data_IF_981634915081
#
_entry.id   IF_981634915081
#
_cell.length_a   1.000
_cell.length_b   1.000
_cell.length_c   1.000
_cell.angle_alpha   90.00
_cell.angle_beta   90.00
_cell.angle_gamma   90.00
#
_symmetry.space_group_name_H-M   'P 1'
#
loop_
_entity.id
_entity.type
_entity.pdbx_description
1 polymer ?
#
# COMPACT_ATOMS: atom_id res chain seq x y z
N UNK A 1 19.86 -3.34 17.76
CA UNK A 1 20.10 -4.43 16.89
C UNK A 1 18.92 -3.70 15.57
N UNK A 2 19.00 -3.53 14.45
CA UNK A 2 18.07 -2.45 13.48
C UNK A 2 18.06 -4.15 12.22
N UNK A 3 16.86 -4.43 12.30
CA UNK A 3 16.67 -5.90 11.52
C UNK A 3 15.34 -5.46 10.96
N UNK A 4 15.53 -4.56 9.64
CA UNK A 4 14.62 -3.77 8.52
C UNK A 4 14.94 -5.01 7.58
N UNK A 5 14.01 -5.45 7.18
CA UNK A 5 14.60 -6.76 6.05
C UNK A 5 13.55 -6.03 4.74
N UNK A 6 14.21 -4.41 4.14
CA UNK A 6 13.65 -3.59 3.09
C UNK A 6 13.48 -4.39 1.79
N UNK A 7 14.33 -5.51 1.87
CA UNK A 7 14.67 -6.10 0.60
C UNK A 7 13.26 -6.70 0.44
N UNK A 8 12.54 -7.32 1.33
CA UNK A 8 11.24 -8.26 1.07
C UNK A 8 9.84 -7.09 1.67
N UNK A 9 10.36 -6.18 0.51
CA UNK A 9 9.29 -4.79 1.01
C UNK A 9 8.52 -4.23 1.95
N UNK A 10 9.38 -4.57 3.30
CA UNK A 10 8.98 -4.55 4.74
C UNK A 10 9.00 -2.71 4.88
N UNK A 11 8.47 -2.08 4.17
CA UNK A 11 8.16 -0.73 3.96
C UNK A 11 6.05 -0.52 3.77
N UNK A 12 5.88 0.81 4.36
CA UNK A 12 4.87 1.28 4.81
C UNK A 12 4.95 2.98 4.84
N UNK A 13 3.48 3.45 4.43
CA UNK A 13 3.46 4.94 4.63
C UNK A 13 2.12 5.20 5.60
N UNK A 14 2.34 5.30 6.62
CA UNK A 14 1.33 5.21 7.37
C UNK A 14 0.26 6.50 7.75
N UNK A 15 -1.19 5.76 7.81
CA UNK A 15 -2.32 7.16 7.50
C UNK A 15 -2.22 7.50 8.46
N UNK A 16 -3.81 8.05 8.77
CA UNK A 16 -3.88 9.02 9.38
C UNK A 16 -4.32 8.32 11.00
N UNK A 17 -5.31 7.11 10.56
CA UNK A 17 -5.56 5.92 11.17
C UNK A 17 -4.69 5.21 12.27
N UNK A 18 -3.78 5.37 11.91
CA UNK A 18 -2.17 4.85 12.48
C UNK A 18 -2.20 6.00 13.68
N UNK A 19 -2.48 7.13 13.45
CA UNK A 19 -1.80 8.30 14.84
C UNK A 19 -1.87 7.72 15.89
N UNK A 20 -1.35 8.73 16.81
CA UNK A 20 -0.49 7.56 18.17
C UNK A 20 -0.08 6.17 17.93
N UNK A 21 0.18 5.67 17.05
CA UNK A 21 0.05 4.36 17.29
C UNK A 21 1.61 4.08 17.51
N UNK A 22 2.06 2.72 18.07
CA UNK A 22 3.41 2.47 18.63
C UNK A 22 3.83 1.66 17.57
N UNK A 23 4.62 1.72 17.25
CA UNK A 23 6.01 0.90 16.48
C UNK A 23 7.37 0.50 16.79
N UNK A 24 7.27 -0.56 16.40
CA UNK A 24 8.61 -1.37 17.02
C UNK A 24 10.07 -0.60 16.79
N UNK A 25 10.70 -0.21 17.49
CA UNK A 25 12.31 0.55 17.54
C UNK A 25 12.92 -0.07 16.22
N UNK A 26 12.44 -1.10 15.62
CA UNK A 26 12.79 -1.96 14.82
C UNK A 26 12.92 -1.46 13.07
N UNK A 27 11.90 -0.36 13.02
CA UNK A 27 11.50 0.32 11.81
C UNK A 27 11.76 1.47 12.22
N UNK A 28 12.52 2.20 11.37
CA UNK A 28 13.12 3.80 11.27
C UNK A 28 11.48 4.04 11.01
N UNK A 29 11.41 5.06 11.47
CA UNK A 29 10.33 6.18 10.54
C UNK A 29 11.18 7.46 10.37
N UNK A 30 10.52 7.80 9.23
CA UNK A 30 10.80 9.03 8.45
C UNK A 30 9.41 9.88 8.22
N UNK A 31 9.43 11.33 8.22
CA UNK A 31 8.41 11.85 7.75
C UNK A 31 8.95 12.32 6.10
N UNK A 32 7.53 12.79 5.84
CA UNK A 32 8.24 13.67 4.87
C UNK A 32 8.11 14.99 4.25
N UNK A 33 8.93 15.57 4.06
CA UNK A 33 9.14 17.03 3.87
C UNK A 33 7.66 17.71 2.97
N UNK A 34 7.05 19.00 3.39
CA UNK A 34 5.61 18.92 3.04
C UNK A 34 5.83 19.79 1.48
N UNK A 35 7.02 20.52 1.42
CA UNK A 35 7.40 21.43 0.33
C UNK A 35 8.24 20.46 -0.79
N UNK A 36 8.72 18.87 -0.86
CA UNK A 36 9.01 18.68 -1.52
C UNK A 36 8.52 17.05 -2.21
N UNK A 37 8.06 16.48 -1.14
CA UNK A 37 6.97 14.88 -1.15
C UNK A 37 5.70 15.58 -0.98
N UNK A 38 4.94 14.14 -2.10
CA UNK A 38 3.08 14.42 -1.71
C UNK A 38 3.09 12.89 -1.61
N UNK A 39 2.34 12.79 -0.20
CA UNK A 39 2.26 11.63 0.16
C UNK A 39 1.83 10.09 -1.11
N UNK A 40 0.78 10.67 -1.47
CA UNK A 40 -0.45 9.73 -2.05
C UNK A 40 0.73 9.33 -3.90
N UNK A 41 1.63 10.06 -3.96
CA UNK A 41 2.61 10.17 -5.01
C UNK A 41 3.69 8.90 -5.04
N UNK A 42 4.38 8.84 -3.25
CA UNK A 42 5.08 7.86 -2.72
C UNK A 42 4.25 6.80 -2.60
N UNK A 43 3.11 6.88 -2.03
CA UNK A 43 1.95 5.30 -2.14
C UNK A 43 1.98 4.46 -3.07
N UNK A 44 2.20 5.24 -4.36
CA UNK A 44 2.74 4.13 -5.61
C UNK A 44 4.05 4.28 -5.93
N UNK A 45 5.01 5.30 -5.41
CA UNK A 45 6.63 4.95 -5.82
C UNK A 45 7.05 4.16 -4.75
N UNK A 46 6.86 3.28 -3.59
CA UNK A 46 7.45 2.28 -3.35
C UNK A 46 7.36 1.44 -3.56
N UNK A 47 5.63 0.71 -4.47
CA UNK A 47 5.78 -0.46 -4.88
C UNK A 47 6.03 -0.51 -6.10
N UNK A 48 6.75 0.24 -7.09
CA UNK A 48 7.51 -0.20 -8.15
C UNK A 48 9.05 -0.79 -7.76
N UNK A 49 9.10 -1.60 -9.40
CA UNK A 49 9.77 -2.68 -9.05
C UNK A 49 11.36 -1.79 -8.88
N UNK A 50 11.42 -0.85 -9.34
CA UNK A 50 13.10 0.11 -9.33
C UNK A 50 13.03 0.65 -7.81
N UNK A 51 12.26 1.09 -7.17
CA UNK A 51 11.91 1.30 -5.43
C UNK A 51 12.42 -0.06 -4.87
N UNK A 52 11.93 -1.66 -5.26
CA UNK A 52 12.17 -2.27 -4.47
C UNK A 52 13.95 -2.64 -5.34
N UNK A 53 13.92 -3.01 -6.07
CA UNK A 53 15.42 -2.81 -6.21
C UNK A 53 16.73 -2.21 -5.53
N UNK A 54 16.18 -0.59 -5.56
CA UNK A 54 17.08 -0.08 -4.60
C UNK A 54 16.99 -0.73 -3.34
N UNK A 55 15.87 -0.87 -2.68
CA UNK A 55 15.69 -1.11 -1.29
C UNK A 55 16.49 -2.73 -1.16
N UNK A 56 17.27 -3.81 -2.44
CA UNK A 56 17.43 -4.83 -2.12
C UNK A 56 19.02 -4.57 -2.63
N UNK A 57 19.44 -3.16 -2.80
CA UNK A 57 21.18 -3.02 -3.41
C UNK A 57 21.44 -2.64 -1.93
N UNK A 58 20.40 -1.63 -1.10
CA UNK A 58 20.65 -1.18 0.41
C UNK A 58 20.94 -2.36 1.55
N UNK A 59 20.51 -3.23 0.99
CA UNK A 59 20.06 -4.41 1.78
C UNK A 59 21.59 -5.85 1.97
N UNK A 60 22.48 -5.17 2.22
CA UNK A 60 23.98 -6.43 1.90
C UNK A 60 23.60 -7.72 2.90
N UNK A 61 24.16 -9.20 2.50
CA UNK A 61 23.92 -10.36 3.26
C UNK A 61 23.52 -11.05 1.79
N UNK A 62 24.21 -12.03 2.05
CA UNK A 62 23.44 -13.26 1.38
C UNK A 62 22.44 -14.24 1.70
N UNK A 63 22.60 -14.33 3.23
CA UNK A 63 21.80 -14.75 4.13
C UNK A 63 20.84 -13.95 5.09
N UNK A 64 19.08 -14.22 4.85
CA UNK A 64 17.98 -13.43 5.12
C UNK A 64 18.52 -13.04 6.70
N UNK A 65 18.65 -13.81 7.70
CA UNK A 65 18.54 -12.82 9.01
C UNK A 65 20.21 -12.20 8.71
N UNK A 66 21.21 -11.81 7.83
CA UNK A 66 21.83 -10.65 7.89
C UNK A 66 21.77 -9.97 6.39
N UNK A 67 20.58 -10.19 6.13
CA UNK A 67 20.16 -8.60 4.67
C UNK A 67 19.32 -8.06 5.17
N UNK A 68 20.37 -7.23 5.95
CA UNK A 68 19.56 -5.97 6.66
C UNK A 68 19.51 -4.68 6.40
N UNK A 69 18.49 -3.62 5.74
CA UNK A 69 18.73 -2.41 5.33
C UNK A 69 19.77 -1.10 6.17
N UNK A 70 20.70 -1.54 5.53
CA UNK A 70 21.68 0.26 5.90
C UNK A 70 20.80 1.59 6.01
N UNK A 71 20.62 2.15 7.25
CA UNK A 71 20.17 3.40 7.31
C UNK A 71 20.90 4.56 6.52
N UNK A 72 21.97 4.23 6.29
CA UNK A 72 23.19 5.28 6.18
C UNK A 72 23.19 5.52 4.52
N UNK A 73 23.12 4.04 3.96
CA UNK A 73 22.74 4.19 2.45
C UNK A 73 21.39 4.15 2.01
N UNK A 74 20.21 4.02 3.01
CA UNK A 74 18.94 4.45 2.77
C UNK A 74 18.65 5.93 2.66
N UNK A 75 19.18 6.82 3.61
CA UNK A 75 19.27 8.16 3.28
C UNK A 75 20.21 8.80 1.92
N UNK A 76 21.17 7.74 1.22
CA UNK A 76 21.98 8.19 0.38
C UNK A 76 20.98 7.72 -1.21
N UNK A 77 20.04 6.89 -0.89
CA UNK A 77 19.44 6.67 -2.13
C UNK A 77 18.67 7.95 -3.31
N UNK A 78 19.42 8.21 -4.18
CA UNK A 78 19.02 8.96 -4.94
C UNK A 78 17.62 8.46 -6.23
N UNK A 79 16.62 9.44 -6.07
CA UNK A 79 15.47 8.61 -7.04
C UNK A 79 15.53 10.29 -7.58
N UNK A 80 14.90 9.91 -9.03
CA UNK A 80 14.40 11.09 -9.41
C UNK A 80 13.15 11.04 -9.60
N UNK A 81 12.47 12.30 -9.21
CA UNK A 81 10.76 12.62 -8.90
C UNK A 81 10.98 14.02 -9.51
N UNK A 82 9.84 13.94 -9.92
CA UNK A 82 9.21 15.35 -10.64
C UNK A 82 9.17 16.27 -9.46
N UNK A 83 8.61 17.34 -9.96
CA UNK A 83 8.35 18.61 -8.88
C UNK A 83 7.19 18.12 -8.29
N UNK A 84 6.90 18.95 -6.81
CA UNK A 84 5.95 19.04 -6.06
C UNK A 84 4.17 19.26 -6.59
N UNK A 85 4.05 19.86 -7.83
CA UNK A 85 3.10 20.19 -8.36
C UNK A 85 2.64 18.83 -9.64
N UNK A 86 3.81 18.19 -10.29
CA UNK A 86 3.57 17.06 -10.75
C UNK A 86 3.23 15.72 -9.83
N UNK A 87 4.16 16.01 -9.10
CA UNK A 87 3.40 14.65 -7.38
C UNK A 87 2.23 14.67 -7.45
N UNK A 88 1.51 15.84 -7.24
CA UNK A 88 0.66 16.06 -6.62
C UNK A 88 -0.70 15.64 -7.70
N UNK A 89 -0.61 15.98 -9.16
CA UNK A 89 -1.50 15.73 -10.17
C UNK A 89 -1.20 14.18 -10.33
N UNK A 90 -0.13 13.39 -10.34
CA UNK A 90 0.11 11.70 -10.46
C UNK A 90 -0.96 11.16 -9.64
N UNK A 91 -0.53 12.12 -7.99
CA UNK A 91 -0.98 11.37 -6.77
C UNK A 91 -2.16 11.68 -6.95
N UNK A 92 -3.56 12.41 -7.19
CA UNK A 92 -4.16 12.52 -7.30
C UNK A 92 -5.19 11.36 -8.01
N UNK A 93 -4.34 11.77 -9.36
CA UNK A 93 -5.27 10.34 -10.66
C UNK A 93 -5.10 9.28 -10.03
N UNK A 94 -4.12 8.48 -9.25
CA UNK A 94 -4.01 7.24 -8.61
C UNK A 94 -4.61 6.75 -7.69
N UNK A 95 -4.62 7.89 -6.85
CA UNK A 95 -5.38 8.06 -5.46
C UNK A 95 -7.17 7.41 -6.01
N UNK A 96 -7.81 8.34 -6.97
CA UNK A 96 -8.81 8.42 -7.79
C UNK A 96 -9.57 7.27 -8.40
N UNK A 97 -8.32 6.73 -9.02
CA UNK A 97 -8.36 5.25 -9.33
C UNK A 97 -8.41 4.27 -8.69
N UNK A 98 -7.53 4.33 -7.63
CA UNK A 98 -7.35 2.96 -6.40
C UNK A 98 -8.77 2.90 -5.56
N UNK A 99 -9.13 4.41 -5.67
CA UNK A 99 -10.13 4.51 -4.45
C UNK A 99 -11.68 3.65 -5.55
N UNK A 100 -11.88 4.44 -6.83
CA UNK A 100 -13.24 3.75 -7.70
C UNK A 100 -12.83 2.44 -7.78
N UNK A 101 -11.92 1.89 -7.63
CA UNK A 101 -11.24 0.62 -7.51
C UNK A 101 -11.93 -0.18 -6.46
N UNK A 102 -11.33 -0.36 -5.55
CA UNK A 102 -12.06 -0.27 -3.86
C UNK A 102 -13.69 -0.57 -3.77
N UNK A 103 -13.88 0.84 -4.41
CA UNK A 103 -15.80 0.89 -4.53
C UNK A 103 -16.16 -0.04 -5.19
N UNK A 104 -15.88 -0.42 -6.41
CA UNK A 104 -16.19 -1.80 -7.23
C UNK A 104 -16.14 -2.82 -6.39
N UNK A 105 -15.24 -2.86 -5.82
CA UNK A 105 -14.84 -4.72 -5.16
C UNK A 105 -15.58 -4.74 -4.03
N UNK A 106 -15.69 -3.31 -2.91
CA UNK A 106 -16.92 -3.49 -1.96
C UNK A 106 -18.30 -3.88 -2.78
N UNK A 107 -18.73 -3.26 -3.89
CA UNK A 107 -19.95 -3.08 -4.55
C UNK A 107 -20.09 -4.83 -4.98
N UNK A 108 -19.21 -5.69 -5.70
CA UNK A 108 -19.40 -6.68 -6.12
C UNK A 108 -19.45 -7.39 -4.48
N UNK A 109 -18.85 -7.65 -3.94
CA UNK A 109 -18.56 -8.26 -2.63
C UNK A 109 -20.13 -8.47 -1.71
N UNK A 110 -21.14 -7.32 -1.71
CA UNK A 110 -22.10 -7.09 -1.25
C UNK A 110 -23.33 -7.79 -2.51
N UNK A 111 -23.09 -7.88 -3.79
CA UNK A 111 -24.14 -8.79 -4.78
C UNK A 111 -23.86 -10.01 -4.19
N UNK A 112 -22.41 -9.99 -4.49
CA UNK A 112 -22.45 -12.04 -4.13
C UNK A 112 -23.04 -12.29 -3.07
N UNK A 113 -22.90 -11.47 -1.60
CA UNK A 113 -23.35 -11.81 -0.60
C UNK A 113 -24.92 -12.12 -0.56
N UNK A 114 -25.28 -10.86 -1.32
CA UNK A 114 -26.92 -10.25 -1.42
C UNK A 114 -27.43 -11.44 -2.46
N UNK A 115 -26.86 -12.18 -3.71
CA UNK A 115 -27.14 -13.03 -4.25
C UNK A 115 -27.04 -14.55 -3.78
N UNK A 116 -25.79 -14.81 -2.59
CA UNK A 116 -26.07 -15.56 -1.55
C UNK A 116 -27.30 -16.24 -0.81
N UNK A 117 -28.14 -14.94 -0.62
CA UNK A 117 -28.98 -14.72 0.34
C UNK A 117 -30.53 -14.42 0.00
N UNK A 118 -30.65 -14.28 -1.39
CA UNK A 118 -31.72 -14.75 -2.16
C UNK A 118 -31.91 -16.33 -2.46
N UNK A 119 -30.62 -16.81 -3.09
CA UNK A 119 -30.63 -17.95 -3.63
C UNK A 119 -30.90 -18.81 -2.62
N UNK A 120 -30.64 -18.96 -1.10
CA UNK A 120 -31.03 -19.36 0.40
C UNK A 120 -32.30 -19.25 0.77
N UNK A 121 -33.57 -18.19 0.12
CA UNK A 121 -34.26 -17.73 0.30
C UNK A 121 -35.35 -18.87 -0.70
N UNK A 122 -34.67 -18.55 -1.42
CA UNK A 122 -35.40 -19.81 -2.97
C UNK A 122 -35.42 -21.28 -3.18
N UNK A 123 -34.01 -21.58 -2.31
CA UNK A 123 -34.11 -23.08 -2.00
C UNK A 123 -34.91 -23.29 -0.60
N UNK A 124 -35.04 -22.58 0.31
CA UNK A 124 -35.69 -22.90 1.41
C UNK A 124 -37.45 -22.61 1.08
N UNK A 125 -37.86 -21.91 0.15
CA UNK A 125 -39.04 -21.31 -0.58
C UNK A 125 -39.97 -20.72 0.38
N UNK A 126 -38.97 -19.92 1.05
CA UNK A 126 -39.49 -18.49 1.66
C UNK A 126 -39.86 -17.66 0.25
N UNK A 127 -38.91 -17.84 -0.62
CA UNK A 127 -39.84 -16.87 -1.72
C UNK A 127 -39.87 -17.67 -3.07
N UNK A 128 -40.42 -18.05 -3.95
CA UNK A 128 -40.63 -18.59 -5.41
C UNK A 128 -40.29 -17.32 -6.37
N UNK A 129 -39.53 -18.24 -7.47
CA UNK A 129 -39.68 -17.22 -8.37
C UNK A 129 -41.35 -16.95 -9.23
N UNK A 130 -41.46 -16.15 -9.93
CA UNK A 130 -42.60 -16.01 -10.43
C UNK A 130 -41.72 -16.51 -12.06
N UNK A 131 -42.83 -17.51 -12.72
CA UNK A 131 -42.38 -17.82 -13.92
C UNK A 131 -43.52 -17.34 -15.15
N UNK A 132 -43.32 -16.10 -15.81
CA UNK A 132 -44.00 -15.94 -17.02
C UNK A 132 -43.57 -16.61 -18.14
#
# INVERSE_FOLDING_TARGET
VNITFAWEQAIAIAGKEDDAGLVSHRFPTYTFKKDKAEVDFFRHLITQKKFKYLLDLISPGGAGRNRVMSKKDFLKLEITIPDIEEQRAIGFILKTATDELKFYEQKLAALQQQKKGLMQKLLTGEVRAKID
#
